data_IF_477159207894
#
_entry.id   IF_477159207894
#
_cell.length_a   1.000
_cell.length_b   1.000
_cell.length_c   1.000
_cell.angle_alpha   90.00
_cell.angle_beta   90.00
_cell.angle_gamma   90.00
#
_symmetry.space_group_name_H-M   'P 1'
#
loop_
_entity.id
_entity.type
_entity.pdbx_description
1 polymer ?
#
# COMPACT_ATOMS: atom_id res chain seq x y z
N UNK A 1 11.08 -0.97 1.96
CA UNK A 1 10.51 0.48 1.92
C UNK A 1 9.05 0.15 2.82
N UNK A 2 9.01 1.11 3.78
CA UNK A 2 8.10 0.75 4.88
C UNK A 2 7.95 2.54 5.17
N UNK A 3 6.73 2.88 5.42
CA UNK A 3 6.09 4.38 6.18
C UNK A 3 6.12 5.57 4.91
N UNK A 4 5.78 5.23 3.93
CA UNK A 4 5.91 5.92 2.76
C UNK A 4 4.65 7.10 2.61
N UNK A 5 3.18 6.57 3.58
CA UNK A 5 2.35 6.98 3.12
C UNK A 5 2.37 7.50 4.82
N UNK A 6 2.73 7.39 5.72
CA UNK A 6 3.04 8.43 7.13
C UNK A 6 3.93 9.68 6.60
N UNK A 7 4.91 9.00 5.94
CA UNK A 7 5.84 10.62 5.43
C UNK A 7 4.87 11.49 4.76
N UNK A 8 4.13 11.34 3.39
CA UNK A 8 3.07 12.02 3.11
C UNK A 8 2.14 12.71 3.99
N UNK A 9 1.50 11.95 4.92
CA UNK A 9 1.12 12.39 5.57
C UNK A 9 1.59 13.55 6.58
N UNK A 10 2.74 12.95 7.58
CA UNK A 10 3.23 13.84 8.21
C UNK A 10 3.66 15.48 7.46
N UNK A 11 3.93 15.09 6.22
CA UNK A 11 4.01 16.81 5.26
C UNK A 11 3.16 16.95 4.72
N UNK A 12 1.66 17.29 5.16
CA UNK A 12 0.92 17.52 4.71
C UNK A 12 0.42 17.15 3.11
N UNK A 13 0.96 16.52 2.93
CA UNK A 13 0.77 16.09 0.82
C UNK A 13 -0.30 15.01 0.82
N UNK A 14 -1.24 14.49 1.91
CA UNK A 14 -2.33 14.06 1.56
C UNK A 14 -3.83 14.91 1.50
N UNK A 15 -4.61 14.33 1.06
CA UNK A 15 -5.54 15.49 1.24
C UNK A 15 -6.88 14.42 1.10
N UNK A 16 -8.23 14.76 1.46
CA UNK A 16 -9.20 14.08 1.83
C UNK A 16 -10.35 14.76 1.08
N UNK A 17 -11.70 13.81 0.17
CA UNK A 17 -12.65 15.08 -0.53
C UNK A 17 -13.71 14.81 0.36
N UNK A 18 -14.72 15.09 0.35
CA UNK A 18 -16.37 15.10 0.32
C UNK A 18 -16.71 13.75 1.69
N UNK A 19 -16.19 12.97 1.16
CA UNK A 19 -16.55 11.60 1.33
C UNK A 19 -15.49 11.19 2.11
N UNK A 20 -14.55 11.62 2.21
CA UNK A 20 -13.32 11.01 3.12
C UNK A 20 -12.19 10.23 2.46
N UNK A 21 -12.31 10.32 1.29
CA UNK A 21 -11.53 9.34 0.60
C UNK A 21 -9.93 10.12 0.54
N UNK A 22 -9.08 9.54 0.49
CA UNK A 22 -7.72 10.18 0.78
C UNK A 22 -7.21 10.01 -0.77
N UNK A 23 -6.09 10.95 -1.36
CA UNK A 23 -5.24 11.43 -2.54
C UNK A 23 -3.93 11.60 -1.72
N UNK A 24 -3.06 11.63 -3.01
CA UNK A 24 -1.60 12.24 -2.67
C UNK A 24 -2.15 13.33 -3.66
N UNK A 25 -1.18 14.18 -3.09
CA UNK A 25 -1.25 15.82 -4.11
C UNK A 25 0.27 15.18 -4.88
N UNK A 26 -0.05 16.31 -5.97
CA UNK A 26 1.15 16.05 -7.28
C UNK A 26 2.24 16.27 -6.20
N UNK A 27 2.37 16.99 -5.13
CA UNK A 27 3.92 17.50 -4.42
C UNK A 27 3.97 16.32 -3.53
N UNK A 28 3.41 15.16 -3.64
CA UNK A 28 3.19 13.87 -2.61
C UNK A 28 4.16 12.76 -3.73
N UNK A 29 3.45 12.99 -4.65
CA UNK A 29 4.20 12.28 -6.07
C UNK A 29 5.63 12.48 -6.32
N UNK A 30 5.43 13.47 -6.37
CA UNK A 30 7.37 14.61 -6.28
C UNK A 30 8.41 13.74 -5.64
N UNK A 31 7.88 14.28 -4.36
CA UNK A 31 8.10 13.83 -3.26
C UNK A 31 8.77 12.78 -2.72
N UNK A 32 8.02 12.01 -2.92
CA UNK A 32 8.12 9.99 -3.02
C UNK A 32 8.80 9.73 -3.85
N UNK A 33 9.18 9.72 -5.20
CA UNK A 33 10.05 9.53 -6.20
C UNK A 33 11.48 10.09 -6.03
N UNK A 34 11.37 11.62 -5.08
CA UNK A 34 12.80 12.09 -5.09
C UNK A 34 13.57 11.18 -3.87
N UNK A 35 12.15 10.52 -2.84
CA UNK A 35 13.03 9.42 -1.92
C UNK A 35 13.71 8.28 -2.60
N UNK A 36 12.92 7.82 -3.27
CA UNK A 36 13.28 6.53 -4.53
C UNK A 36 14.03 6.47 -4.76
N UNK A 37 14.89 8.03 -5.53
CA UNK A 37 15.51 8.62 -6.41
C UNK A 37 17.01 8.36 -5.21
N UNK A 38 17.15 8.98 -4.19
CA UNK A 38 18.02 8.93 -3.23
C UNK A 38 18.52 7.14 -2.86
N UNK A 39 17.18 6.78 -2.87
CA UNK A 39 17.31 5.14 -1.79
C UNK A 39 17.90 4.65 -3.22
N UNK A 40 17.69 4.15 -4.07
CA UNK A 40 18.33 4.03 -5.18
C UNK A 40 19.81 4.75 -5.79
N UNK A 41 20.20 5.64 -5.75
CA UNK A 41 21.22 6.13 -6.21
C UNK A 41 22.11 5.68 -4.95
N UNK A 42 22.06 5.64 -3.85
CA UNK A 42 22.89 5.70 -2.60
C UNK A 42 22.62 3.91 -2.51
N UNK A 43 21.93 2.89 -2.95
CA UNK A 43 22.25 1.45 -3.18
C UNK A 43 23.14 1.23 -4.09
N UNK A 44 22.88 1.67 -5.16
CA UNK A 44 23.82 1.38 -6.72
C UNK A 44 25.30 1.82 -6.07
N UNK A 45 25.29 2.39 -5.73
CA UNK A 45 26.96 3.23 -5.18
C UNK A 45 27.45 2.50 -4.56
N UNK A 46 26.50 1.90 -3.12
CA UNK A 46 27.23 0.89 -2.21
C UNK A 46 27.39 -0.12 -3.12
N UNK A 47 26.72 -1.00 -3.80
CA UNK A 47 26.74 -2.23 -4.47
C UNK A 47 27.83 -2.17 -5.15
N UNK A 48 28.39 -0.96 -6.30
CA UNK A 48 29.70 -0.97 -6.98
C UNK A 48 30.59 -1.15 -5.84
N UNK A 49 30.41 -0.59 -4.84
CA UNK A 49 31.80 -0.42 -3.90
C UNK A 49 32.20 -1.36 -2.92
N UNK A 50 31.34 -2.33 -2.95
CA UNK A 50 31.41 -3.67 -2.27
C UNK A 50 31.43 -5.05 -3.19
N UNK A 51 30.71 -4.91 -4.05
CA UNK A 51 30.56 -5.61 -4.92
C UNK A 51 29.15 -6.72 -4.52
N UNK A 52 27.88 -5.83 -4.54
CA UNK A 52 26.90 -6.27 -3.56
C UNK A 52 25.80 -6.10 -5.11
N UNK A 53 24.76 -7.16 -4.88
CA UNK A 53 23.73 -7.21 -5.12
C UNK A 53 22.30 -6.54 -4.17
N UNK A 54 22.23 -5.57 -4.45
CA UNK A 54 21.28 -4.94 -3.27
C UNK A 54 19.43 -4.05 -4.19
N UNK A 55 18.63 -4.84 -3.95
CA UNK A 55 17.46 -5.00 -4.48
C UNK A 55 16.82 -3.87 -3.06
N UNK A 56 15.92 -3.15 -3.62
CA UNK A 56 14.52 -2.28 -2.99
C UNK A 56 13.23 -2.95 -3.71
N UNK A 57 12.41 -3.14 -2.14
CA UNK A 57 11.33 -3.88 -1.54
C UNK A 57 10.28 -3.24 -0.69
N UNK A 58 9.24 -3.39 -1.24
CA UNK A 58 7.87 -3.36 -0.56
C UNK A 58 8.25 -4.60 0.85
N UNK A 59 8.56 -4.11 1.84
CA UNK A 59 8.34 -5.42 3.18
C UNK A 59 7.42 -5.90 3.60
N UNK A 60 7.23 -6.87 3.77
CA UNK A 60 6.13 -7.46 4.37
C UNK A 60 6.66 -7.56 5.95
N UNK A 61 6.43 -6.54 6.79
CA UNK A 61 7.24 -6.02 7.84
C UNK A 61 5.62 -5.70 8.85
N UNK A 62 4.91 -6.32 9.01
CA UNK A 62 3.67 -5.79 9.91
C UNK A 62 4.08 -6.08 11.25
N UNK A 63 5.09 -6.95 11.99
CA UNK A 63 5.59 -7.04 13.49
C UNK A 63 6.93 -6.34 13.63
N UNK A 64 7.50 -5.81 12.60
CA UNK A 64 8.47 -4.66 12.26
C UNK A 64 7.69 -3.51 12.80
N UNK A 65 6.48 -3.47 12.10
CA UNK A 65 5.95 -2.23 11.72
C UNK A 65 5.21 -1.54 13.14
N UNK A 66 4.34 -2.67 13.54
CA UNK A 66 4.04 -2.66 15.08
C UNK A 66 4.86 -2.34 16.09
N UNK A 67 6.70 -2.80 16.20
CA UNK A 67 6.88 -2.42 17.15
C UNK A 67 7.69 -0.96 17.27
N UNK A 68 7.79 -0.50 15.71
CA UNK A 68 8.52 0.67 15.44
C UNK A 68 7.50 1.86 15.80
N UNK A 69 5.96 1.75 15.52
CA UNK A 69 4.91 2.01 16.14
C UNK A 69 4.97 2.75 17.56
N UNK A 70 4.95 1.48 18.40
CA UNK A 70 5.15 1.42 19.49
C UNK A 70 6.25 2.01 20.17
N UNK A 71 7.40 1.99 19.46
CA UNK A 71 8.50 2.51 20.09
C UNK A 71 8.33 4.54 20.23
N UNK A 72 7.94 4.65 18.63
CA UNK A 72 7.95 5.77 18.55
C UNK A 72 6.83 6.66 19.30
N UNK A 73 5.22 6.00 19.57
CA UNK A 73 4.30 6.65 20.46
C UNK A 73 4.75 6.43 21.57
N UNK A 74 5.88 6.12 22.48
CA UNK A 74 6.72 5.96 23.67
C UNK A 74 7.82 7.39 23.90
N UNK A 75 8.66 6.84 22.18
CA UNK A 75 9.55 8.08 22.53
C UNK A 75 9.30 9.91 22.13
N UNK A 76 8.22 9.29 21.10
CA UNK A 76 7.95 10.75 20.20
C UNK A 76 6.35 10.85 19.82
N UNK A 77 5.76 11.07 21.17
CA UNK A 77 4.19 11.02 21.03
C UNK A 77 3.31 11.97 20.36
N UNK A 78 4.17 13.08 19.99
CA UNK A 78 3.50 14.41 19.38
C UNK A 78 3.77 14.30 18.00
N UNK A 79 4.85 13.16 17.46
CA UNK A 79 5.15 13.22 15.53
C UNK A 79 4.46 11.95 15.18
N UNK A 80 4.31 11.20 16.16
CA UNK A 80 3.26 9.65 15.60
C UNK A 80 1.52 9.91 15.36
N UNK A 81 1.98 9.92 13.68
CA UNK A 81 0.78 9.48 13.36
C UNK A 81 -0.40 8.55 13.72
N UNK A 82 -1.65 9.37 14.89
CA UNK A 82 -1.92 8.50 15.56
C UNK A 82 -3.54 8.44 14.81
N UNK A 83 -4.14 8.55 13.65
CA UNK A 83 -4.94 7.83 12.82
C UNK A 83 -4.90 6.26 12.19
N UNK A 84 -3.57 6.02 12.42
CA UNK A 84 -3.08 4.43 12.42
C UNK A 84 -2.87 3.95 12.91
N UNK A 85 -3.42 2.39 12.91
CA UNK A 85 -3.28 1.40 14.29
C UNK A 85 -1.91 0.74 13.97
N UNK A 86 -1.18 0.75 13.36
CA UNK A 86 -0.15 0.51 12.12
C UNK A 86 1.11 1.34 11.21
N UNK A 87 2.24 1.46 11.05
CA UNK A 87 2.82 1.94 10.24
C UNK A 87 2.48 1.02 8.85
N UNK A 88 2.00 1.78 7.98
CA UNK A 88 1.87 0.36 6.69
C UNK A 88 2.84 0.25 5.91
N UNK A 89 3.32 -1.32 5.15
CA UNK A 89 4.28 -1.37 4.26
C UNK A 89 3.75 -0.92 2.64
N UNK A 90 1.98 -0.84 2.97
CA UNK A 90 1.22 -0.43 1.75
C UNK A 90 1.78 1.15 1.48
N UNK A 91 1.59 1.39 0.06
CA UNK A 91 1.73 2.80 -0.39
C UNK A 91 0.73 3.51 0.20
N UNK A 92 -0.60 3.27 0.70
CA UNK A 92 -1.60 3.59 0.99
C UNK A 92 -2.13 2.32 2.07
N UNK A 93 -1.95 2.62 3.08
CA UNK A 93 -2.96 1.52 3.95
C UNK A 93 -4.04 0.59 3.74
N UNK A 94 -4.45 -0.40 4.46
CA UNK A 94 -5.41 -1.02 3.63
C UNK A 94 -6.46 -0.38 4.30
N UNK A 95 -6.43 -0.25 6.33
CA UNK A 95 -7.14 0.71 6.36
C UNK A 95 -7.61 2.38 6.31
N UNK A 96 -6.65 2.82 5.10
CA UNK A 96 -7.47 4.20 5.36
C UNK A 96 -8.10 4.08 3.67
N UNK A 97 -9.16 4.58 4.06
CA UNK A 97 -10.00 4.95 2.71
C UNK A 97 -9.68 5.63 2.25
N UNK A 98 -9.51 5.33 0.43
CA UNK A 98 -9.24 5.72 -1.01
C UNK A 98 -9.98 5.17 -1.94
N UNK A 99 -10.68 5.56 -3.01
CA UNK A 99 -10.67 5.01 -4.36
C UNK A 99 -10.03 3.77 -4.77
N UNK A 100 -10.52 2.56 -5.45
CA UNK A 100 -9.71 1.48 -5.68
C UNK A 100 -8.49 2.17 -6.92
N UNK A 101 -8.73 3.53 -7.92
CA UNK A 101 -8.37 3.66 -9.21
C UNK A 101 -6.89 4.80 -8.42
N UNK A 102 -7.58 5.56 -7.23
CA UNK A 102 -6.14 6.34 -6.40
C UNK A 102 -5.64 4.87 -5.44
N UNK A 103 -5.71 3.69 -5.12
CA UNK A 103 -5.09 2.95 -4.51
C UNK A 103 -3.99 2.03 -5.93
N UNK A 104 -4.27 1.89 -6.80
CA UNK A 104 -3.78 1.53 -8.22
C UNK A 104 -2.59 2.69 -8.83
N UNK A 105 -3.24 3.69 -8.70
CA UNK A 105 -2.13 4.94 -9.63
C UNK A 105 -1.55 4.92 -8.62
N UNK A 106 -1.23 5.07 -6.91
CA UNK A 106 0.01 5.10 -6.03
C UNK A 106 0.73 3.53 -6.11
N UNK A 107 -0.04 2.39 -6.32
CA UNK A 107 0.76 1.70 -5.87
C UNK A 107 1.53 1.53 -7.25
N UNK A 108 1.01 1.40 -8.87
CA UNK A 108 1.95 1.84 -9.62
C UNK A 108 2.71 2.80 -9.93
N UNK A 109 2.74 3.80 -9.34
CA UNK A 109 3.76 5.11 -9.18
C UNK A 109 4.80 4.70 -8.43
N UNK A 110 5.26 3.94 -7.41
CA UNK A 110 5.91 3.91 -7.06
C UNK A 110 6.56 1.91 -7.23
N UNK A 111 5.75 1.19 -7.79
CA UNK A 111 5.88 -0.49 -8.48
C UNK A 111 7.94 -0.18 -9.02
N UNK A 112 7.66 0.57 -10.41
CA UNK A 112 9.01 0.04 -10.58
C UNK A 112 9.81 0.69 -9.75
N UNK A 113 10.20 1.31 -8.49
CA UNK A 113 11.30 1.69 -7.51
C UNK A 113 11.31 0.21 -6.73
N UNK A 114 10.62 -0.43 -6.80
CA UNK A 114 10.71 -1.81 -5.88
C UNK A 114 11.11 -3.22 -6.99
N UNK A 115 12.43 -3.18 -7.33
CA UNK A 115 13.23 -4.13 -8.17
C UNK A 115 13.09 -5.21 -7.33
N UNK A 116 13.37 -5.16 -6.10
CA UNK A 116 12.95 -6.53 -5.45
C UNK A 116 11.56 -7.04 -5.07
N UNK A 117 10.43 -6.07 -5.88
CA UNK A 117 9.20 -6.45 -5.60
C UNK A 117 8.75 -5.57 -4.78
N UNK A 118 6.88 -5.63 -5.31
CA UNK A 118 6.15 -5.04 -4.78
C UNK A 118 4.44 -6.05 -4.59
N UNK A 119 3.61 -5.24 -3.56
CA UNK A 119 2.66 -6.24 -4.09
C UNK A 119 0.92 -4.97 -3.21
N UNK A 120 0.56 -4.58 -4.37
CA UNK A 120 -0.50 -4.27 -4.26
C UNK A 120 -2.01 -4.87 -3.88
N UNK A 121 -2.21 -4.60 -2.33
CA UNK A 121 -3.50 -5.25 -1.88
C UNK A 121 -4.54 -4.40 -2.35
N UNK A 122 -5.48 -5.18 -2.77
CA UNK A 122 -6.72 -4.09 -3.49
C UNK A 122 -8.49 -4.91 -2.94
N UNK A 123 -8.33 -4.32 -1.53
CA UNK A 123 -10.01 -4.79 -1.05
C UNK A 123 -10.97 -4.41 -1.99
N UNK A 124 -12.02 -5.29 -2.31
CA UNK A 124 -13.09 -5.67 -3.01
C UNK A 124 -14.00 -5.76 -2.18
N UNK A 125 -15.14 -4.90 -2.18
CA UNK A 125 -16.44 -5.06 -0.89
C UNK A 125 -17.35 -6.71 -1.55
N UNK A 126 -17.32 -7.14 -2.93
CA UNK A 126 -17.68 -8.31 -3.53
C UNK A 126 -17.20 -9.16 -4.09
N UNK A 127 -17.13 -10.22 -4.58
CA UNK A 127 -16.36 -10.62 -5.73
C UNK A 127 -16.98 -10.14 -7.01
N UNK A 128 -16.37 -10.23 -8.31
CA UNK A 128 -16.33 -9.39 -9.42
C UNK A 128 -17.77 -10.51 -9.49
N UNK A 129 -18.70 -10.38 -10.20
CA UNK A 129 -20.28 -10.90 -10.71
C UNK A 129 -19.58 -11.90 -11.65
N UNK A 130 -18.84 -11.30 -12.79
CA UNK A 130 -18.30 -11.94 -14.15
C UNK A 130 -17.17 -12.32 -14.29
N UNK A 131 -16.51 -13.08 -15.27
CA UNK A 131 -15.50 -13.12 -15.59
C UNK A 131 -14.66 -11.50 -16.27
N UNK A 132 -15.80 -11.35 -17.03
CA UNK A 132 -15.14 -10.17 -17.72
C UNK A 132 -14.85 -8.96 -16.74
N UNK A 133 -15.79 -8.23 -15.87
CA UNK A 133 -15.55 -8.09 -14.71
C UNK A 133 -14.11 -7.70 -14.20
N UNK A 134 -13.78 -9.05 -14.16
CA UNK A 134 -12.19 -9.00 -13.46
C UNK A 134 -11.57 -9.30 -14.25
N UNK A 135 -11.39 -9.34 -15.86
CA UNK A 135 -10.66 -9.47 -16.78
C UNK A 135 -10.49 -8.14 -16.90
N UNK A 136 -11.29 -7.11 -17.02
CA UNK A 136 -11.23 -5.80 -17.30
C UNK A 136 -10.50 -4.96 -16.62
N UNK A 137 -10.82 -5.92 -14.77
CA UNK A 137 -9.95 -4.73 -13.83
C UNK A 137 -8.64 -5.24 -13.76
N UNK A 138 -8.08 -6.55 -14.08
CA UNK A 138 -6.77 -6.95 -14.44
C UNK A 138 -6.29 -5.62 -15.72
N UNK A 139 -7.01 -6.22 -16.72
CA UNK A 139 -5.97 -5.01 -17.65
C UNK A 139 -6.13 -3.83 -17.72
N UNK A 140 -7.38 -3.07 -16.48
CA UNK A 140 -6.67 -1.65 -15.96
C UNK A 140 -5.86 -1.45 -14.99
N UNK A 141 -5.61 -2.50 -14.05
CA UNK A 141 -4.16 -2.54 -13.52
C UNK A 141 -2.78 -2.79 -14.29
N UNK A 142 -2.66 -3.68 -14.78
CA UNK A 142 -1.63 -3.88 -16.13
C UNK A 142 -1.29 -2.29 -16.56
N UNK A 143 -2.12 -1.80 -17.33
CA UNK A 143 -2.23 -0.81 -18.24
C UNK A 143 -1.85 0.52 -17.05
N UNK A 144 -1.92 0.60 -15.89
CA UNK A 144 -1.57 1.38 -15.24
C UNK A 144 0.31 1.07 -14.83
N UNK A 145 0.41 -0.25 -15.51
CA UNK A 145 2.21 -0.59 -15.50
C UNK A 145 2.30 -1.26 -13.62
N UNK A 146 1.28 -1.49 -13.24
CA UNK A 146 0.99 -2.66 -11.88
C UNK A 146 1.73 -4.03 -12.19
N UNK A 147 2.61 -4.43 -11.53
CA UNK A 147 3.50 -5.84 -11.60
C UNK A 147 2.94 -6.99 -11.29
N UNK A 148 2.09 -6.32 -9.87
CA UNK A 148 2.20 -7.62 -8.51
C UNK A 148 0.70 -6.77 -7.87
N UNK A 149 -0.07 -7.58 -8.02
CA UNK A 149 -1.39 -7.37 -6.97
C UNK A 149 -2.07 -8.48 -6.37
N UNK A 150 -2.85 -8.26 -5.66
CA UNK A 150 -3.93 -9.25 -4.76
C UNK A 150 -5.49 -8.62 -4.61
N UNK A 151 -6.00 -9.31 -5.57
CA UNK A 151 -7.82 -8.76 -4.85
C UNK A 151 -7.59 -9.58 -3.36
N UNK A 152 -8.05 -8.58 -2.33
CA UNK A 152 -8.70 -9.30 -1.26
C UNK A 152 -9.85 -9.24 -1.15
N UNK A 153 -11.21 -10.37 -0.75
CA UNK A 153 -12.50 -9.96 -0.91
C UNK A 153 -12.78 -11.01 0.84
N UNK A 154 -14.39 -10.24 1.45
CA UNK A 154 -14.08 -10.37 2.93
C UNK A 154 -15.02 -11.75 2.96
N UNK A 155 -14.69 -12.67 2.91
CA UNK A 155 -15.17 -14.11 3.60
C UNK A 155 -15.55 -14.33 4.67
N UNK A 156 -16.77 -14.37 5.02
CA UNK A 156 -18.04 -15.06 6.33
C UNK A 156 -17.56 -16.57 6.67
N UNK A 157 -17.58 -16.85 7.63
CA UNK A 157 -18.00 -18.19 7.72
C UNK A 157 -19.27 -18.12 8.92
N UNK A 158 -20.32 -18.82 8.39
CA UNK A 158 -20.88 -19.10 9.75
C UNK A 158 -20.81 -20.14 10.76
N UNK A 159 -21.48 -20.35 11.96
CA UNK A 159 -21.35 -21.52 12.62
C UNK A 159 -21.38 -23.29 12.38
N UNK A 160 -21.51 -23.49 11.30
CA UNK A 160 -21.27 -24.14 10.57
C UNK A 160 -20.84 -24.50 9.51
N UNK A 161 -19.45 -23.67 9.93
CA UNK A 161 -18.23 -23.72 8.95
C UNK A 161 -18.53 -23.13 6.92
N UNK A 162 -19.79 -22.88 7.22
CA UNK A 162 -20.04 -22.61 5.60
C UNK A 162 -19.18 -21.28 5.15
N UNK A 163 -18.30 -21.47 4.10
CA UNK A 163 -17.86 -19.99 3.77
C UNK A 163 -18.72 -19.37 2.76
N UNK A 164 -18.94 -18.02 2.82
CA UNK A 164 -20.20 -17.32 2.22
C UNK A 164 -19.53 -15.84 1.60
N UNK A 165 -20.15 -14.82 1.05
CA UNK A 165 -19.94 -13.37 0.55
C UNK A 165 -21.03 -12.90 1.28
N UNK A 166 -20.82 -11.60 1.61
CA UNK A 166 -22.37 -10.99 1.85
C UNK A 166 -22.51 -10.89 3.52
N UNK A 167 -23.38 -10.58 4.18
CA UNK A 167 -23.84 -10.60 5.47
C UNK A 167 -24.55 -11.92 6.08
N UNK A 168 -24.88 -12.44 5.30
CA UNK A 168 -25.86 -13.95 5.46
C UNK A 168 -25.74 -14.91 5.12
N UNK A 169 -25.42 -16.22 5.83
CA UNK A 169 -25.07 -17.59 5.01
C UNK A 169 -26.53 -17.69 4.09
N UNK A 170 -26.50 -17.96 2.95
CA UNK A 170 -27.36 -18.77 1.61
C UNK A 170 -27.64 -19.92 2.27
N UNK A 171 -27.18 -20.80 3.18
CA UNK A 171 -27.38 -22.86 3.11
C UNK A 171 -27.91 -22.32 4.76
#
# INVERSE_FOLDING_TARGET
VMGVYETMKTFGYTKEDEFGNVYYTPEADAFGKRIFDVIHRTKDQFALDKDYKINCEQIPGESCAAKIQAADEMLYPETVVKDLPLYGNQFIPLGIKTTIKERIRIASLFDSYCNGGSIAHINIEAPFATFEQAWDMVNYIADQGLTYFAFNVKIQACEKNHAFFGTKCPI
#
